data_IF_211809765633
#
_entry.id   IF_211809765633
#
_cell.length_a   1.000
_cell.length_b   1.000
_cell.length_c   1.000
_cell.angle_alpha   90.00
_cell.angle_beta   90.00
_cell.angle_gamma   90.00
#
_symmetry.space_group_name_H-M   'P 1'
#
loop_
_entity.id
_entity.type
_entity.pdbx_description
1 polymer ?
#
# COMPACT_ATOMS: atom_id res chain seq x y z
N UNK A 1 -36.88 -24.93 -49.04
CA UNK A 1 -35.98 -25.83 -49.36
C UNK A 1 -36.53 -27.04 -48.21
N UNK A 2 -37.19 -28.17 -49.17
CA UNK A 2 -36.84 -29.44 -48.14
C UNK A 2 -36.05 -30.12 -48.17
N UNK A 3 -35.19 -30.07 -46.76
CA UNK A 3 -34.09 -30.94 -46.31
C UNK A 3 -34.14 -32.37 -47.11
N UNK A 4 -33.33 -32.45 -47.36
CA UNK A 4 -33.42 -34.45 -47.76
C UNK A 4 -33.36 -35.05 -46.16
N UNK A 5 -34.32 -36.59 -46.06
CA UNK A 5 -34.62 -36.80 -44.86
C UNK A 5 -32.74 -37.27 -44.44
N UNK A 6 -31.99 -37.37 -44.61
CA UNK A 6 -30.46 -37.88 -44.51
C UNK A 6 -29.87 -36.68 -43.40
N UNK A 7 -29.98 -35.55 -44.07
CA UNK A 7 -29.74 -34.29 -44.39
C UNK A 7 -30.90 -33.98 -42.13
N UNK A 8 -31.54 -33.98 -42.21
CA UNK A 8 -32.59 -34.07 -41.43
C UNK A 8 -32.11 -34.75 -39.62
N UNK A 9 -31.90 -36.36 -40.44
CA UNK A 9 -31.61 -37.28 -39.26
C UNK A 9 -29.99 -36.92 -39.28
N UNK A 10 -28.64 -36.50 -39.93
CA UNK A 10 -28.03 -35.88 -39.21
C UNK A 10 -27.91 -34.73 -38.01
N UNK A 11 -28.25 -33.85 -38.58
CA UNK A 11 -28.97 -32.65 -37.97
C UNK A 11 -29.67 -32.70 -36.56
N UNK A 12 -30.71 -33.92 -36.73
CA UNK A 12 -31.62 -34.49 -34.90
C UNK A 12 -30.34 -35.36 -34.09
N UNK A 13 -29.08 -36.06 -34.81
CA UNK A 13 -28.29 -36.77 -33.79
C UNK A 13 -27.62 -35.55 -33.36
N UNK A 14 -27.22 -34.97 -34.07
CA UNK A 14 -25.97 -33.22 -33.91
C UNK A 14 -26.69 -33.05 -32.38
N UNK A 15 -27.54 -32.35 -32.68
CA UNK A 15 -28.54 -31.88 -31.79
C UNK A 15 -28.69 -32.93 -30.27
N UNK A 16 -29.27 -34.04 -30.56
CA UNK A 16 -29.25 -35.04 -29.54
C UNK A 16 -27.98 -34.98 -28.85
N UNK A 17 -26.33 -35.14 -29.64
CA UNK A 17 -24.95 -35.32 -28.79
C UNK A 17 -24.95 -33.55 -28.13
N UNK A 18 -25.26 -32.75 -28.70
CA UNK A 18 -25.38 -30.80 -28.17
C UNK A 18 -26.22 -30.85 -27.18
N UNK A 19 -27.32 -31.75 -26.79
CA UNK A 19 -28.28 -32.03 -25.55
C UNK A 19 -27.43 -32.98 -24.83
N UNK A 20 -27.06 -33.80 -25.09
CA UNK A 20 -26.02 -34.63 -24.15
C UNK A 20 -25.23 -34.44 -23.55
N UNK A 21 -24.15 -33.69 -24.29
CA UNK A 21 -22.68 -33.38 -23.72
C UNK A 21 -23.29 -31.94 -22.59
N UNK A 22 -24.22 -31.12 -22.86
CA UNK A 22 -25.01 -30.19 -22.01
C UNK A 22 -25.38 -30.99 -20.66
N UNK A 23 -26.35 -31.98 -20.65
CA UNK A 23 -27.07 -32.51 -19.86
C UNK A 23 -25.66 -33.29 -18.61
N UNK A 24 -24.61 -33.80 -19.37
CA UNK A 24 -23.24 -34.49 -18.85
C UNK A 24 -22.73 -33.16 -18.38
N UNK A 25 -21.99 -32.16 -18.95
CA UNK A 25 -21.79 -30.81 -18.56
C UNK A 25 -22.42 -29.97 -17.12
N UNK A 26 -23.75 -30.21 -16.98
CA UNK A 26 -24.21 -29.36 -16.06
C UNK A 26 -24.31 -30.98 -14.58
N UNK A 27 -24.28 -32.45 -15.00
CA UNK A 27 -24.39 -33.13 -13.89
C UNK A 27 -22.50 -33.81 -13.35
N UNK A 28 -21.78 -33.35 -14.36
CA UNK A 28 -20.53 -33.66 -13.68
C UNK A 28 -19.39 -32.38 -14.14
N UNK A 29 -20.01 -30.89 -14.44
CA UNK A 29 -19.33 -30.52 -14.23
C UNK A 29 -17.84 -30.32 -15.56
N UNK A 30 -17.24 -29.77 -15.36
CA UNK A 30 -15.93 -29.28 -16.85
C UNK A 30 -15.41 -30.39 -16.39
N UNK A 31 -14.38 -31.39 -17.58
CA UNK A 31 -14.06 -31.98 -17.73
C UNK A 31 -12.38 -32.36 -17.36
N UNK A 32 -12.09 -31.40 -17.13
CA UNK A 32 -11.05 -31.36 -15.84
C UNK A 32 -11.27 -31.69 -14.38
N UNK A 33 -12.28 -32.42 -14.21
CA UNK A 33 -12.08 -32.81 -12.86
C UNK A 33 -13.00 -34.21 -12.42
N UNK A 34 -12.39 -35.26 -13.44
CA UNK A 34 -12.71 -36.55 -14.09
C UNK A 34 -12.55 -37.35 -12.64
N UNK A 35 -12.63 -37.08 -11.26
CA UNK A 35 -12.71 -37.70 -10.37
C UNK A 35 -13.61 -37.84 -9.71
N UNK A 36 -14.69 -36.95 -10.51
CA UNK A 36 -16.64 -36.88 -10.17
C UNK A 36 -16.92 -37.36 -11.28
N UNK A 37 -16.33 -38.03 -12.04
CA UNK A 37 -16.87 -39.06 -13.15
C UNK A 37 -17.31 -40.58 -12.30
N UNK A 38 -16.18 -40.85 -10.84
CA UNK A 38 -16.27 -42.51 -10.29
C UNK A 38 -17.90 -42.41 -9.77
N UNK A 39 -18.46 -40.78 -9.09
CA UNK A 39 -19.42 -41.22 -8.28
C UNK A 39 -21.13 -41.22 -9.21
N UNK A 40 -22.23 -42.12 -8.75
CA UNK A 40 -23.21 -41.64 -9.34
C UNK A 40 -23.50 -40.12 -8.96
N UNK A 41 -24.55 -39.42 -9.72
CA UNK A 41 -24.39 -38.27 -9.22
C UNK A 41 -25.83 -38.33 -8.49
N UNK A 42 -26.30 -39.31 -8.20
CA UNK A 42 -27.48 -39.69 -7.47
C UNK A 42 -27.01 -39.53 -5.54
N UNK A 43 -25.87 -40.57 -5.91
CA UNK A 43 -25.19 -40.01 -4.26
C UNK A 43 -24.62 -39.22 -3.94
N UNK A 44 -23.77 -38.32 -4.79
CA UNK A 44 -23.25 -37.19 -4.93
C UNK A 44 -24.50 -35.57 -4.44
N UNK A 45 -25.64 -35.75 -4.89
CA UNK A 45 -26.42 -35.21 -4.53
C UNK A 45 -27.34 -35.31 -3.23
N UNK A 46 -27.57 -36.45 -3.06
CA UNK A 46 -27.86 -37.52 -1.43
C UNK A 46 -27.11 -36.77 -0.75
N UNK A 47 -25.45 -37.00 -0.75
CA UNK A 47 -24.23 -36.20 0.18
C UNK A 47 -24.55 -34.68 -0.19
N UNK A 48 -24.70 -34.16 -0.66
CA UNK A 48 -25.10 -32.80 -0.77
C UNK A 48 -26.55 -32.28 0.16
N UNK A 49 -27.43 -32.93 0.14
CA UNK A 49 -28.97 -33.03 0.43
C UNK A 49 -28.63 -32.98 1.89
N UNK A 50 -27.68 -34.03 2.72
CA UNK A 50 -27.80 -34.36 3.56
C UNK A 50 -26.84 -33.11 4.61
N UNK A 51 -25.85 -32.74 3.64
CA UNK A 51 -25.15 -31.28 4.19
C UNK A 51 -25.81 -30.36 4.36
N UNK A 52 -26.52 -30.00 2.92
CA UNK A 52 -27.44 -28.63 3.41
C UNK A 52 -28.57 -28.77 4.63
N UNK A 53 -29.27 -30.21 4.59
CA UNK A 53 -30.01 -30.12 5.39
C UNK A 53 -29.28 -29.87 7.18
N UNK A 54 -28.03 -30.28 7.30
CA UNK A 54 -27.33 -30.00 8.65
C UNK A 54 -27.08 -28.90 8.51
N UNK A 55 -26.33 -28.29 7.51
CA UNK A 55 -26.66 -26.64 7.78
C UNK A 55 -27.45 -25.62 7.75
N UNK A 56 -28.64 -25.88 7.12
CA UNK A 56 -29.83 -25.57 7.85
C UNK A 56 -30.03 -25.45 9.53
N UNK A 57 -29.89 -26.78 9.78
CA UNK A 57 -30.57 -26.73 11.45
C UNK A 57 -29.10 -26.46 12.00
N UNK A 58 -27.70 -25.87 11.65
CA UNK A 58 -26.74 -25.55 12.42
C UNK A 58 -26.62 -24.22 12.51
N UNK A 59 -27.47 -23.53 11.21
CA UNK A 59 -26.81 -22.16 11.32
C UNK A 59 -28.35 -21.58 11.20
N UNK A 60 -29.17 -20.88 12.18
CA UNK A 60 -30.68 -20.16 11.91
C UNK A 60 -30.61 -19.26 10.86
N UNK A 61 -29.18 -18.45 10.46
CA UNK A 61 -29.41 -17.17 9.22
C UNK A 61 -30.00 -18.00 8.16
N UNK A 62 -29.50 -19.50 7.44
CA UNK A 62 -29.91 -20.13 6.28
C UNK A 62 -31.33 -20.41 6.38
N UNK A 63 -31.86 -20.78 7.12
CA UNK A 63 -33.33 -21.19 7.58
C UNK A 63 -34.22 -19.85 7.53
N UNK A 64 -33.93 -18.69 8.08
CA UNK A 64 -34.04 -17.25 7.99
C UNK A 64 -33.62 -16.85 6.26
N UNK A 65 -32.87 -17.20 6.18
CA UNK A 65 -33.07 -17.11 3.88
C UNK A 65 -33.62 -17.51 3.67
N UNK A 66 -34.04 -18.86 3.91
CA UNK A 66 -34.66 -20.02 3.45
C UNK A 66 -35.85 -19.18 3.56
N UNK A 67 -36.76 -18.31 4.37
CA UNK A 67 -37.64 -18.40 4.91
C UNK A 67 -38.21 -16.79 3.88
N UNK A 68 -36.87 -16.10 3.76
CA UNK A 68 -37.29 -14.69 3.04
C UNK A 68 -37.02 -15.31 1.68
N UNK A 69 -36.52 -16.21 1.00
CA UNK A 69 -36.00 -17.08 -0.51
C UNK A 69 -37.56 -16.74 -0.92
N UNK A 70 -38.30 -17.81 0.49
CA UNK A 70 -40.13 -18.44 -0.24
C UNK A 70 -41.03 -17.04 0.17
N UNK A 71 -40.67 -16.08 0.70
CA UNK A 71 -41.29 -15.19 0.86
C UNK A 71 -41.63 -14.24 -0.33
N UNK A 72 -40.30 -13.89 -0.52
CA UNK A 72 -39.57 -13.13 -1.73
C UNK A 72 -39.08 -14.39 -2.99
N UNK A 73 -39.33 -14.37 -3.61
CA UNK A 73 -38.61 -15.13 -4.72
C UNK A 73 -37.94 -14.71 -5.81
N UNK A 74 -38.63 -12.96 -5.95
CA UNK A 74 -38.29 -12.11 -6.59
C UNK A 74 -37.37 -10.84 -6.48
N UNK A 75 -36.57 -10.99 -5.23
CA UNK A 75 -35.52 -10.85 -4.77
C UNK A 75 -34.03 -11.60 -5.25
N UNK A 76 -34.45 -12.87 -5.48
CA UNK A 76 -33.34 -14.05 -5.90
C UNK A 76 -33.07 -14.23 -7.17
N UNK A 77 -34.42 -13.98 -8.12
CA UNK A 77 -34.52 -13.93 -9.37
C UNK A 77 -33.97 -12.72 -10.08
N UNK A 78 -32.60 -12.97 -11.12
CA UNK A 78 -32.02 -11.98 -12.11
C UNK A 78 -33.40 -11.90 -12.77
N UNK A 79 -33.71 -10.43 -12.77
CA UNK A 79 -34.37 -9.46 -14.18
C UNK A 79 -34.35 -9.86 -15.02
N UNK A 80 -35.62 -10.01 -15.11
CA UNK A 80 -35.52 -10.40 -17.09
C UNK A 80 -34.59 -9.67 -18.10
N UNK A 81 -34.27 -10.14 -19.47
CA UNK A 81 -33.07 -9.37 -19.44
C UNK A 81 -33.44 -8.19 -20.39
N UNK A 82 -34.78 -7.95 -20.36
CA UNK A 82 -35.46 -6.57 -21.36
C UNK A 82 -35.82 -5.45 -20.15
N UNK A 83 -35.77 -5.64 -18.98
CA UNK A 83 -36.66 -5.07 -17.85
C UNK A 83 -34.90 -4.22 -17.31
N UNK A 84 -35.05 -3.04 -17.17
CA UNK A 84 -33.72 -2.74 -16.10
C UNK A 84 -34.05 -3.14 -14.74
N UNK A 85 -33.14 -3.50 -13.73
CA UNK A 85 -33.03 -3.71 -12.65
C UNK A 85 -33.41 -2.42 -11.96
N UNK A 86 -34.45 -2.10 -11.64
CA UNK A 86 -35.48 -0.62 -11.28
C UNK A 86 -36.84 -1.54 -9.87
N UNK A 87 -36.70 -1.48 -8.66
CA UNK A 87 -37.79 -1.43 -8.04
C UNK A 87 -38.88 -0.69 -7.88
N UNK A 88 -38.62 0.80 -8.76
CA UNK A 88 -38.76 1.84 -8.16
C UNK A 88 -39.95 1.94 -9.95
N UNK A 89 -40.76 2.37 -9.76
CA UNK A 89 -42.01 2.79 -10.77
C UNK A 89 -41.56 3.72 -11.62
N UNK A 90 -41.99 3.74 -12.90
CA UNK A 90 -41.78 4.70 -13.56
C UNK A 90 -41.61 6.08 -13.75
N UNK A 91 -42.73 6.38 -13.16
CA UNK A 91 -42.39 8.01 -12.45
C UNK A 91 -41.55 8.38 -11.69
N UNK A 92 -41.03 7.19 -10.51
CA UNK A 92 -40.33 8.06 -9.61
C UNK A 92 -39.08 7.72 -10.06
N UNK A 93 -38.75 7.09 -11.40
CA UNK A 93 -37.21 6.77 -12.32
C UNK A 93 -37.34 8.33 -13.44
N UNK A 94 -38.44 8.62 -13.55
CA UNK A 94 -38.48 10.25 -14.12
C UNK A 94 -38.46 11.05 -12.94
N UNK A 95 -38.86 11.48 -12.07
CA UNK A 95 -38.64 11.99 -11.38
C UNK A 95 -36.92 12.43 -10.99
N UNK A 96 -36.43 11.06 -11.01
CA UNK A 96 -35.08 10.72 -10.04
C UNK A 96 -34.09 11.64 -11.56
N UNK A 97 -34.49 11.29 -12.84
CA UNK A 97 -33.66 11.60 -13.51
C UNK A 97 -33.64 13.16 -13.78
N UNK A 98 -34.76 13.39 -13.90
CA UNK A 98 -35.35 15.09 -13.72
C UNK A 98 -34.46 15.68 -12.43
N UNK A 99 -34.54 15.23 -11.67
CA UNK A 99 -33.86 16.04 -10.02
C UNK A 99 -32.34 15.86 -10.62
N UNK A 100 -32.01 15.11 -11.67
CA UNK A 100 -29.98 14.82 -11.67
C UNK A 100 -29.78 15.71 -13.52
N UNK A 101 -31.25 16.17 -13.43
CA UNK A 101 -31.16 16.70 -15.26
C UNK A 101 -29.71 17.58 -15.15
N UNK A 102 -29.72 19.07 -14.21
CA UNK A 102 -28.88 19.87 -14.21
C UNK A 102 -27.25 19.58 -13.96
N UNK A 103 -27.35 18.33 -13.07
CA UNK A 103 -25.73 17.48 -12.89
C UNK A 103 -25.23 16.90 -13.65
N UNK A 104 -25.91 16.10 -14.82
CA UNK A 104 -24.94 15.47 -15.89
C UNK A 104 -24.79 16.69 -16.80
N UNK A 105 -24.94 17.73 -17.37
CA UNK A 105 -24.35 18.57 -18.09
C UNK A 105 -23.12 18.98 -17.54
N UNK A 106 -23.38 19.48 -16.45
CA UNK A 106 -22.34 20.07 -15.41
C UNK A 106 -21.29 19.29 -15.07
N UNK A 107 -21.14 17.58 -15.03
CA UNK A 107 -20.22 16.68 -14.85
C UNK A 107 -19.78 16.51 -16.14
N UNK A 108 -20.18 16.76 -17.06
CA UNK A 108 -19.48 16.49 -18.52
C UNK A 108 -18.73 17.38 -18.85
N UNK A 109 -19.16 18.44 -18.86
CA UNK A 109 -18.41 19.96 -18.45
C UNK A 109 -17.43 19.68 -18.00
N UNK A 110 -17.49 19.51 -16.69
CA UNK A 110 -16.28 18.96 -15.28
C UNK A 110 -15.28 18.27 -15.86
N UNK A 111 -15.59 16.92 -16.14
CA UNK A 111 -15.04 16.32 -16.98
C UNK A 111 -14.11 16.26 -18.51
N UNK A 112 -14.89 16.95 -19.11
CA UNK A 112 -14.57 17.21 -20.38
C UNK A 112 -13.30 18.25 -19.98
N UNK A 113 -13.11 19.63 -19.19
CA UNK A 113 -12.65 20.61 -18.67
C UNK A 113 -11.12 19.63 -18.08
N UNK A 114 -11.68 18.64 -17.26
CA UNK A 114 -10.11 18.48 -16.40
C UNK A 114 -9.66 17.57 -17.23
N UNK A 115 -10.20 16.81 -18.24
CA UNK A 115 -9.27 16.02 -19.21
C UNK A 115 -8.72 16.20 -20.00
N UNK A 116 -8.93 17.82 -20.94
CA UNK A 116 -8.29 18.64 -21.54
C UNK A 116 -7.62 19.56 -20.85
N UNK A 117 -7.41 20.01 -19.39
CA UNK A 117 -6.86 21.22 -19.00
C UNK A 117 -5.62 20.08 -18.38
N UNK A 118 -5.79 18.67 -18.10
CA UNK A 118 -4.84 18.24 -17.51
C UNK A 118 -4.16 16.77 -18.65
N UNK A 119 -3.40 17.01 -19.01
CA UNK A 119 -2.83 16.53 -20.01
C UNK A 119 -2.16 15.10 -18.85
N UNK A 120 -2.80 14.23 -19.33
CA UNK A 120 -1.84 12.88 -17.92
C UNK A 120 -0.69 12.58 -19.02
N UNK A 121 0.21 12.60 -18.15
CA UNK A 121 1.79 12.54 -18.69
C UNK A 121 1.97 11.64 -19.05
N UNK A 122 2.72 11.81 -20.06
CA UNK A 122 3.41 10.51 -21.31
C UNK A 122 3.52 9.29 -20.09
N UNK A 123 3.16 8.29 -20.24
CA UNK A 123 3.82 7.17 -19.96
C UNK A 123 5.28 6.74 -19.80
N UNK A 124 5.52 7.05 -21.28
CA UNK A 124 7.01 7.40 -21.04
C UNK A 124 7.63 7.68 -20.23
N UNK A 125 7.58 8.20 -19.71
CA UNK A 125 8.33 9.77 -18.77
C UNK A 125 7.81 9.49 -17.45
N UNK A 126 6.49 8.75 -17.16
CA UNK A 126 6.83 7.72 -15.79
C UNK A 126 7.72 6.43 -15.42
N UNK A 127 7.26 5.80 -17.22
CA UNK A 127 8.18 4.70 -16.63
C UNK A 127 9.76 4.88 -16.72
N UNK A 128 10.68 6.31 -17.55
CA UNK A 128 11.80 6.49 -17.17
C UNK A 128 11.78 6.87 -15.46
N UNK A 129 10.96 7.86 -14.84
CA UNK A 129 10.74 8.28 -13.45
C UNK A 129 10.85 6.79 -12.70
N UNK A 130 10.59 5.81 -13.01
CA UNK A 130 10.51 4.51 -12.12
C UNK A 130 11.95 4.23 -12.37
N UNK A 131 12.15 3.96 -13.43
CA UNK A 131 13.51 3.45 -13.54
C UNK A 131 14.94 3.72 -12.93
N UNK A 132 14.94 5.14 -12.18
CA UNK A 132 15.49 6.22 -11.61
C UNK A 132 15.24 5.35 -10.24
N UNK A 133 14.49 5.06 -10.07
CA UNK A 133 14.20 4.46 -8.18
C UNK A 133 15.76 3.56 -7.84
N UNK A 134 15.54 2.33 -8.65
CA UNK A 134 17.34 1.83 -8.17
C UNK A 134 18.42 2.78 -8.17
N UNK A 135 18.51 3.83 -9.03
CA UNK A 135 19.90 4.22 -9.11
C UNK A 135 19.80 5.17 -7.50
N UNK A 136 18.77 5.76 -7.39
CA UNK A 136 18.56 6.68 -5.90
C UNK A 136 18.90 5.93 -4.94
N UNK A 137 18.09 4.30 -4.81
CA UNK A 137 18.68 3.83 -3.93
C UNK A 137 19.78 3.45 -3.44
N UNK A 138 20.86 3.22 -4.50
CA UNK A 138 22.50 2.76 -4.72
C UNK A 138 23.20 4.32 -4.06
N UNK A 139 22.41 5.09 -4.61
CA UNK A 139 23.37 6.27 -4.00
C UNK A 139 22.83 6.63 -2.52
N UNK A 140 21.85 6.57 -2.17
CA UNK A 140 21.35 6.48 -0.66
C UNK A 140 21.93 5.80 0.47
N UNK A 141 21.80 4.36 -0.05
CA UNK A 141 23.31 3.38 0.52
C UNK A 141 24.43 4.02 0.24
N UNK A 142 25.04 4.86 -0.19
CA UNK A 142 26.62 5.11 -0.99
C UNK A 142 26.39 6.40 0.42
N UNK A 143 25.25 7.60 0.40
CA UNK A 143 25.83 8.32 1.33
C UNK A 143 25.69 7.76 2.69
N UNK A 144 24.81 7.08 2.93
CA UNK A 144 24.62 6.33 4.66
C UNK A 144 26.00 5.83 4.65
N UNK A 145 26.92 4.92 4.10
CA UNK A 145 28.10 4.56 4.74
C UNK A 145 29.14 5.87 4.65
N UNK A 146 28.75 6.79 4.12
CA UNK A 146 29.80 8.00 4.12
C UNK A 146 29.92 8.53 5.47
N UNK A 147 28.28 8.67 5.92
CA UNK A 147 27.68 9.09 6.74
C UNK A 147 28.67 8.74 7.79
N UNK A 148 28.63 7.38 8.10
CA UNK A 148 28.84 6.67 9.37
C UNK A 148 30.33 6.45 9.24
N UNK A 149 31.20 6.74 8.42
CA UNK A 149 32.64 7.08 8.06
C UNK A 149 32.91 8.17 8.69
N UNK A 150 32.59 9.39 8.01
CA UNK A 150 32.44 10.62 8.63
C UNK A 150 32.11 10.87 10.53
N UNK A 151 31.48 10.18 10.90
CA UNK A 151 31.00 9.99 11.95
C UNK A 151 31.91 9.66 13.18
N UNK A 152 32.46 8.67 12.72
CA UNK A 152 33.79 7.63 13.06
C UNK A 152 34.82 8.70 12.86
N UNK A 153 35.37 9.51 11.91
CA UNK A 153 36.10 10.33 11.56
C UNK A 153 36.17 10.99 12.40
N UNK A 154 34.63 11.99 13.20
CA UNK A 154 34.89 12.82 13.61
C UNK A 154 35.02 12.54 15.12
N UNK A 155 34.76 11.20 15.42
CA UNK A 155 34.64 11.29 17.24
C UNK A 155 36.27 10.92 17.31
N UNK A 156 37.05 10.19 16.48
CA UNK A 156 38.48 10.09 16.40
C UNK A 156 38.85 11.27 16.69
N UNK A 157 38.66 12.40 15.68
CA UNK A 157 39.42 13.60 15.66
C UNK A 157 39.64 14.45 17.11
N UNK A 158 38.20 14.65 17.33
CA UNK A 158 37.39 15.02 18.47
C UNK A 158 38.65 14.28 19.64
N UNK A 159 38.81 13.08 19.67
CA UNK A 159 39.75 12.52 20.73
C UNK A 159 40.92 12.90 20.47
N UNK A 160 41.72 13.04 19.60
CA UNK A 160 42.90 13.62 19.64
C UNK A 160 43.24 15.23 19.51
N UNK A 161 42.19 15.46 18.97
CA UNK A 161 42.22 17.13 19.52
C UNK A 161 41.92 17.41 20.86
N UNK A 162 41.41 16.64 21.64
CA UNK A 162 41.01 16.68 23.13
C UNK A 162 42.38 16.21 23.80
N UNK A 163 42.85 15.20 23.68
CA UNK A 163 44.33 14.89 24.11
C UNK A 163 45.38 15.40 23.79
N UNK A 164 45.47 16.15 22.87
CA UNK A 164 46.82 17.41 22.29
C UNK A 164 46.17 18.69 23.45
N UNK A 165 45.25 19.04 23.92
CA UNK A 165 44.53 20.00 24.49
C UNK A 165 44.96 19.91 25.59
N UNK A 166 44.28 18.85 26.16
CA UNK A 166 44.50 18.11 27.76
C UNK A 166 46.00 17.96 27.87
N UNK A 167 47.05 17.47 27.16
CA UNK A 167 48.07 17.18 27.41
C UNK A 167 49.59 18.77 27.22
N UNK A 168 49.20 19.03 26.05
CA UNK A 168 50.08 19.65 25.95
C UNK A 168 49.71 21.30 26.56
N UNK A 169 48.87 22.41 25.21
CA UNK A 169 47.75 23.54 26.07
C UNK A 169 47.71 23.91 27.04
N UNK A 170 47.26 22.82 27.77
CA UNK A 170 46.59 23.41 29.66
C UNK A 170 48.27 23.35 30.07
N UNK A 171 48.90 22.05 29.95
CA UNK A 171 49.86 21.77 30.54
C UNK A 171 51.23 22.76 30.83
N UNK A 172 51.17 23.20 29.59
CA UNK A 172 52.09 24.65 28.96
C UNK A 172 51.83 25.87 29.76
N UNK A 173 50.44 25.85 29.43
CA UNK A 173 50.07 26.87 30.09
C UNK A 173 50.12 27.24 31.76
N UNK A 174 50.17 25.78 32.27
CA UNK A 174 49.82 25.91 33.70
C UNK A 174 51.00 26.09 34.01
N UNK A 175 52.89 25.62 33.38
CA UNK A 175 54.10 25.40 33.57
C UNK A 175 54.47 27.35 33.11
N UNK A 176 53.84 27.96 32.43
CA UNK A 176 54.10 29.37 32.22
C UNK A 176 52.98 30.27 33.23
N UNK A 177 51.81 30.08 33.66
CA UNK A 177 51.64 30.53 34.84
C UNK A 177 52.17 30.54 36.16
N UNK A 178 52.66 28.89 36.40
CA UNK A 178 53.19 28.78 37.81
C UNK A 178 55.10 29.82 37.60
N UNK A 179 55.29 30.17 36.66
CA UNK A 179 56.48 30.58 36.27
C UNK A 179 56.05 32.20 36.57
N UNK A 180 55.14 32.56 35.79
CA UNK A 180 54.72 33.72 36.30
C UNK A 180 54.39 34.24 37.49
N UNK A 181 53.60 33.74 37.96
CA UNK A 181 53.33 33.70 39.86
C UNK A 181 54.55 33.31 40.59
N UNK A 182 55.50 33.01 40.16
CA UNK A 182 57.28 32.97 40.67
C UNK A 182 57.82 34.37 40.57
N UNK A 183 57.69 34.68 39.52
CA UNK A 183 58.02 36.29 38.88
C UNK A 183 57.67 37.42 39.80
N UNK A 184 56.52 37.63 39.84
CA UNK A 184 55.16 38.37 40.41
C UNK A 184 55.42 38.54 41.78
N UNK A 185 55.59 37.19 42.17
CA UNK A 185 56.07 36.90 44.27
C UNK A 185 57.78 38.00 43.99
N UNK A 186 58.49 37.38 42.87
CA UNK A 186 59.52 38.39 43.37
C UNK A 186 60.03 39.67 43.29
N UNK A 187 59.18 40.22 41.79
CA UNK A 187 59.02 41.12 41.99
C UNK A 187 58.13 42.31 43.32
N UNK A 188 57.03 41.75 43.32
CA UNK A 188 56.73 42.27 44.65
C UNK A 188 57.19 42.21 45.90
N UNK A 189 58.60 41.28 46.38
CA UNK A 189 59.57 41.05 47.12
C UNK A 189 60.95 42.61 46.96
N UNK A 190 61.22 42.81 45.21
CA UNK A 190 62.14 43.36 44.77
C UNK A 190 60.94 45.36 45.49
N UNK A 191 59.73 45.40 44.82
CA UNK A 191 59.50 46.51 44.88
C UNK A 191 59.18 46.77 46.27
N UNK A 192 58.99 46.15 47.41
CA UNK A 192 59.28 46.18 48.73
C UNK A 192 60.29 46.88 49.41
N UNK A 193 61.35 46.39 49.01
CA UNK A 193 62.64 46.30 49.70
C UNK A 193 63.58 47.72 48.67
N UNK A 194 63.01 48.16 47.41
CA UNK A 194 63.31 49.39 46.74
C UNK A 194 62.39 50.60 47.42
N UNK A 195 61.27 50.21 47.86
CA UNK A 195 60.24 51.26 49.11
C UNK A 195 61.33 51.50 50.61
N UNK A 196 61.90 50.30 50.83
CA UNK A 196 62.66 50.06 52.52
C UNK A 196 63.49 51.25 51.64
N UNK A 197 64.26 51.24 51.04
CA UNK A 197 65.47 51.79 50.68
C UNK A 197 65.26 53.00 50.41
N UNK A 198 64.48 53.42 49.41
CA UNK A 198 63.89 54.88 49.25
C UNK A 198 63.78 55.78 50.74
N UNK A 199 62.63 54.83 51.36
CA UNK A 199 62.53 55.40 52.64
C UNK A 199 63.37 55.66 54.07
N UNK A 200 64.84 54.68 53.53
CA UNK A 200 65.99 55.02 54.47
C UNK A 200 66.77 55.92 54.29
N UNK A 201 66.98 56.56 53.17
CA UNK A 201 67.46 57.19 51.77
C UNK A 201 67.11 58.90 51.92
N UNK A 202 65.61 58.93 52.26
CA UNK A 202 64.66 59.97 52.50
C UNK A 202 65.13 60.54 53.78
N UNK A 203 65.39 59.62 54.90
CA UNK A 203 65.57 60.07 56.16
C UNK A 203 67.34 60.48 56.26
#
# INVERSE_FOLDING_TARGET
MENSPEETSVATIALLEARLRRVEHVLYGPPKNADLWARPAVESLAELERQFASLISGVRVYAELLKIYRAYPSFFQPPHPGLPPTQLDSDAIRATVLSYASAFPATASALSAALNDTPVPEAALSAQLVGLVPRMETIDASQRALEAEIAQLRSRSERLVRQHYERRALASSKQVANVEARFQRMEGRVRRLEKEQRATAEE
#
